data_IF_237874180609
#
_entry.id   IF_237874180609
#
_cell.length_a   1.000
_cell.length_b   1.000
_cell.length_c   1.000
_cell.angle_alpha   90.00
_cell.angle_beta   90.00
_cell.angle_gamma   90.00
#
_symmetry.space_group_name_H-M   'P 1'
#
loop_
_entity.id
_entity.type
_entity.pdbx_description
1 polymer ?
#
# COMPACT_ATOMS: atom_id res chain seq x y z
N UNK A 1 28.86 15.01 3.96
CA UNK A 1 27.65 14.75 5.06
C UNK A 1 28.17 16.00 5.65
N UNK A 2 26.67 16.70 6.04
CA UNK A 2 27.22 17.65 6.81
C UNK A 2 27.79 18.22 8.05
N UNK A 3 28.50 19.28 8.18
CA UNK A 3 29.24 19.29 9.54
C UNK A 3 28.42 19.55 10.88
N UNK A 4 27.85 18.28 10.69
CA UNK A 4 27.48 18.63 12.82
C UNK A 4 28.66 19.25 14.03
N UNK A 5 28.90 20.38 13.58
CA UNK A 5 29.67 21.10 14.97
C UNK A 5 29.01 20.37 16.48
N UNK A 6 29.53 19.05 17.15
CA UNK A 6 29.31 19.06 18.30
C UNK A 6 29.67 19.93 19.40
N UNK A 7 29.15 21.21 19.47
CA UNK A 7 30.31 22.09 20.54
C UNK A 7 29.29 22.09 22.12
N UNK A 8 28.36 21.39 21.89
CA UNK A 8 27.78 21.20 23.54
C UNK A 8 28.10 20.15 24.37
N UNK A 9 28.62 20.42 25.72
CA UNK A 9 28.75 19.53 26.69
C UNK A 9 27.72 18.40 27.26
N UNK A 10 27.34 17.50 27.39
CA UNK A 10 26.28 16.94 28.67
C UNK A 10 27.29 15.97 29.23
N UNK A 11 27.01 16.41 30.66
CA UNK A 11 27.72 14.72 31.51
C UNK A 11 26.56 14.52 32.06
N UNK A 12 26.47 13.17 32.07
CA UNK A 12 25.42 11.92 32.64
C UNK A 12 25.74 10.86 33.79
N UNK A 13 25.28 10.53 34.74
CA UNK A 13 25.27 9.69 35.61
C UNK A 13 24.70 8.53 35.83
N UNK A 14 25.54 7.57 35.54
CA UNK A 14 24.77 6.48 34.99
C UNK A 14 25.10 5.17 36.39
N UNK A 15 24.20 3.99 36.34
CA UNK A 15 23.92 3.22 37.23
C UNK A 15 24.69 2.16 36.93
N UNK A 16 26.10 1.13 37.33
CA UNK A 16 27.03 0.23 36.80
C UNK A 16 26.48 -0.52 35.48
N UNK A 17 24.93 -1.28 36.08
CA UNK A 17 24.33 -1.65 35.21
C UNK A 17 23.61 -0.66 33.71
N UNK A 18 23.36 0.19 34.09
CA UNK A 18 23.33 0.69 32.65
C UNK A 18 24.55 1.39 31.71
N UNK A 19 25.64 1.66 32.57
CA UNK A 19 26.94 1.75 31.83
C UNK A 19 27.39 0.88 31.18
N UNK A 20 26.98 -0.63 31.36
CA UNK A 20 27.31 -2.29 30.76
C UNK A 20 26.34 -2.08 29.59
N UNK A 21 24.98 -1.76 29.74
CA UNK A 21 24.19 -1.88 28.66
C UNK A 21 24.37 -0.65 27.61
N UNK A 22 24.78 0.51 28.13
CA UNK A 22 25.29 1.31 27.10
C UNK A 22 26.36 0.91 26.27
N UNK A 23 27.42 0.10 26.89
CA UNK A 23 28.25 -0.43 26.41
C UNK A 23 28.62 -1.36 25.52
N UNK A 24 27.39 -2.51 25.61
CA UNK A 24 26.92 -3.92 24.45
C UNK A 24 26.30 -3.20 23.49
N UNK A 25 25.28 -2.33 23.94
CA UNK A 25 24.51 -1.80 22.65
C UNK A 25 25.23 -0.90 21.58
N UNK A 26 26.06 -0.26 22.24
CA UNK A 26 26.89 0.62 21.59
C UNK A 26 27.54 -0.06 20.46
N UNK A 27 28.49 -0.96 20.84
CA UNK A 27 29.04 -2.16 20.65
C UNK A 27 28.84 -2.86 19.26
N UNK A 28 27.15 -3.53 19.80
CA UNK A 28 26.44 -4.25 19.15
C UNK A 28 26.11 -3.30 17.75
N UNK A 29 25.72 -1.82 17.77
CA UNK A 29 25.76 -1.18 16.96
C UNK A 29 26.54 -0.61 16.12
N UNK A 30 28.17 -1.11 16.69
CA UNK A 30 29.51 -1.08 15.94
C UNK A 30 29.61 0.45 15.59
N UNK A 31 29.30 1.27 17.10
CA UNK A 31 29.45 2.73 16.85
C UNK A 31 29.92 3.38 18.55
N UNK A 32 30.45 3.93 18.65
CA UNK A 32 30.95 4.75 20.14
C UNK A 32 29.55 5.29 20.76
N UNK A 33 29.81 4.99 21.95
CA UNK A 33 28.92 5.68 23.05
C UNK A 33 28.31 6.56 22.63
N UNK A 34 28.80 7.76 22.45
CA UNK A 34 28.45 9.06 21.93
C UNK A 34 27.47 9.32 20.86
N UNK A 35 28.31 8.67 20.02
CA UNK A 35 27.34 8.33 18.62
C UNK A 35 26.21 7.44 18.81
N UNK A 36 25.97 6.59 19.66
CA UNK A 36 24.65 5.70 20.00
C UNK A 36 23.51 6.83 20.80
N UNK A 37 23.97 7.09 21.73
CA UNK A 37 23.12 8.29 22.34
C UNK A 37 22.98 9.73 21.25
N UNK A 38 23.43 10.05 20.53
CA UNK A 38 23.33 10.76 19.61
C UNK A 38 22.04 10.16 18.48
N UNK A 39 22.51 9.28 18.14
CA UNK A 39 21.69 8.16 17.43
C UNK A 39 20.04 8.00 17.90
N UNK A 40 20.19 7.63 18.95
CA UNK A 40 19.41 7.39 20.05
C UNK A 40 18.28 8.68 20.44
N UNK A 41 18.94 9.87 20.55
CA UNK A 41 18.02 11.27 20.86
C UNK A 41 17.80 11.63 19.85
N UNK A 42 18.05 11.10 18.36
CA UNK A 42 17.94 11.86 17.22
C UNK A 42 17.04 11.29 16.35
N UNK A 43 16.72 9.87 16.94
CA UNK A 43 16.02 8.69 16.07
C UNK A 43 14.68 9.27 15.29
N UNK A 44 14.34 9.77 13.78
CA UNK A 44 13.34 9.66 13.41
C UNK A 44 13.00 8.39 12.61
N UNK A 45 11.84 7.72 12.64
CA UNK A 45 11.35 6.72 12.03
C UNK A 45 12.08 6.09 10.69
N UNK A 46 12.66 7.46 9.82
CA UNK A 46 13.37 7.13 9.17
C UNK A 46 14.91 6.43 9.33
N UNK A 47 15.47 6.42 10.21
CA UNK A 47 16.62 5.67 10.57
C UNK A 47 16.70 4.13 10.77
N UNK A 48 15.42 3.58 10.78
CA UNK A 48 15.35 2.30 10.51
C UNK A 48 15.08 1.96 9.29
N UNK A 49 16.35 1.60 8.65
CA UNK A 49 15.91 0.70 7.49
C UNK A 49 14.78 -0.44 7.02
N UNK A 50 15.31 -1.13 8.01
CA UNK A 50 14.51 -2.68 8.19
C UNK A 50 13.03 -2.24 8.09
N UNK A 51 12.58 -1.17 9.18
CA UNK A 51 11.12 -0.78 9.33
C UNK A 51 10.87 -0.19 8.05
N UNK A 52 11.87 0.45 7.40
CA UNK A 52 11.08 0.97 6.19
C UNK A 52 10.89 -0.25 4.86
N UNK A 53 11.82 -0.66 4.64
CA UNK A 53 11.62 -2.35 3.75
C UNK A 53 10.56 -2.65 4.21
N UNK A 54 9.64 -2.82 5.53
CA UNK A 54 8.73 -4.04 5.93
C UNK A 54 7.47 -2.77 5.69
N UNK A 55 7.51 -1.40 5.31
CA UNK A 55 6.39 -0.21 4.93
C UNK A 55 6.32 -0.64 3.37
N UNK A 56 7.37 -0.51 2.83
CA UNK A 56 7.71 -0.60 1.35
C UNK A 56 6.89 -1.46 0.82
N UNK A 57 6.97 -3.16 1.77
CA UNK A 57 6.24 -4.28 1.55
C UNK A 57 4.79 -3.80 1.65
N UNK A 58 4.41 -3.49 2.61
CA UNK A 58 3.14 -3.02 2.94
C UNK A 58 2.39 -2.27 2.01
N UNK A 59 3.01 -1.31 1.49
CA UNK A 59 2.64 -0.14 0.74
C UNK A 59 2.70 -1.38 -0.97
N UNK A 60 3.47 -2.12 -1.09
CA UNK A 60 3.14 -2.93 -2.22
C UNK A 60 2.49 -4.11 -1.96
N UNK A 61 2.44 -4.70 -1.13
CA UNK A 61 0.71 -5.58 -1.08
C UNK A 61 -0.57 -4.60 -1.22
N UNK A 62 -0.68 -3.81 -0.61
CA UNK A 62 -1.99 -3.08 -0.58
C UNK A 62 -2.25 -2.25 -2.12
N UNK A 63 -1.20 -2.11 -2.82
CA UNK A 63 -1.14 -1.47 -4.34
C UNK A 63 -1.94 -2.92 -5.04
N UNK A 64 -1.58 -4.02 -5.07
CA UNK A 64 -1.55 -5.27 -5.55
C UNK A 64 -2.92 -5.70 -5.46
N UNK A 65 -3.84 -5.76 -4.15
CA UNK A 65 -4.72 -5.56 -3.66
C UNK A 65 -5.70 -4.99 -4.46
N UNK A 66 -5.70 -3.56 -4.54
CA UNK A 66 -6.07 -2.28 -5.35
C UNK A 66 -5.93 -2.68 -6.59
N UNK A 67 -5.01 -3.13 -7.04
CA UNK A 67 -5.22 -3.67 -8.60
C UNK A 67 -6.03 -5.06 -9.05
N UNK A 68 -6.17 -5.90 -8.01
CA UNK A 68 -6.97 -6.85 -7.90
C UNK A 68 -8.52 -6.54 -8.12
N UNK A 69 -8.75 -5.62 -7.20
CA UNK A 69 -10.27 -4.82 -6.77
C UNK A 69 -10.41 -4.66 -7.96
N UNK A 70 -9.68 -3.63 -8.89
CA UNK A 70 -10.30 -2.77 -10.10
C UNK A 70 -10.12 -3.61 -11.08
N UNK A 71 -9.66 -4.92 -11.69
CA UNK A 71 -9.55 -5.71 -12.12
C UNK A 71 -11.33 -6.66 -11.75
N UNK A 72 -11.90 -7.24 -10.53
CA UNK A 72 -12.70 -7.42 -10.10
C UNK A 72 -13.82 -6.49 -10.91
N UNK A 73 -13.72 -4.98 -10.07
CA UNK A 73 -14.60 -4.29 -10.46
C UNK A 73 -14.79 -3.80 -12.17
N UNK A 74 -14.09 -4.18 -12.52
CA UNK A 74 -13.94 -4.06 -14.86
C UNK A 74 -14.32 -5.25 -15.19
N UNK A 75 -14.00 -6.32 -14.72
CA UNK A 75 -14.69 -7.57 -15.31
C UNK A 75 -16.07 -7.73 -14.59
N UNK A 76 -16.70 -6.88 -13.50
CA UNK A 76 -17.87 -7.19 -12.98
C UNK A 76 -18.48 -6.36 -14.28
N UNK A 77 -17.97 -4.93 -14.21
CA UNK A 77 -18.83 -3.88 -15.24
C UNK A 77 -18.60 -4.41 -16.80
N UNK A 78 -17.80 -5.26 -17.35
CA UNK A 78 -17.69 -5.88 -18.34
C UNK A 78 -18.59 -7.00 -18.86
N UNK A 79 -18.74 -7.68 -18.12
CA UNK A 79 -19.05 -9.17 -17.82
C UNK A 79 -20.77 -9.17 -18.28
N UNK A 80 -21.28 -8.27 -17.96
CA UNK A 80 -22.78 -8.31 -18.30
C UNK A 80 -23.32 -8.04 -19.72
N UNK A 81 -22.64 -7.30 -20.77
CA UNK A 81 -23.12 -7.33 -22.08
C UNK A 81 -22.23 -6.92 -22.79
N UNK A 82 -21.55 -7.13 -24.06
CA UNK A 82 -20.50 -6.59 -25.47
C UNK A 82 -21.82 -5.62 -25.58
N UNK A 83 -21.13 -4.57 -26.57
CA UNK A 83 -21.84 -3.65 -27.27
C UNK A 83 -22.89 -4.69 -28.47
N UNK A 84 -21.93 -5.57 -28.87
CA UNK A 84 -22.74 -6.55 -29.74
C UNK A 84 -23.88 -7.60 -29.22
N UNK A 85 -23.69 -7.50 -27.79
CA UNK A 85 -24.68 -8.49 -27.16
C UNK A 85 -25.68 -7.67 -27.17
N UNK A 86 -25.68 -6.46 -27.03
CA UNK A 86 -26.76 -5.29 -26.51
C UNK A 86 -27.67 -4.94 -27.86
N UNK A 87 -26.55 -5.16 -29.30
CA UNK A 87 -27.22 -4.98 -30.54
C UNK A 87 -28.01 -6.12 -31.24
N UNK A 88 -27.28 -7.32 -30.84
CA UNK A 88 -28.05 -8.72 -30.69
C UNK A 88 -29.84 -9.01 -30.01
N UNK A 89 -29.50 -8.65 -28.76
CA UNK A 89 -30.52 -8.71 -27.85
C UNK A 89 -31.70 -7.60 -28.74
N UNK A 90 -31.37 -6.23 -28.87
CA UNK A 90 -32.53 -5.20 -29.49
C UNK A 90 -32.96 -5.79 -30.90
N UNK A 91 -32.30 -6.36 -31.76
CA UNK A 91 -32.79 -7.11 -32.85
C UNK A 91 -33.86 -8.18 -32.43
N UNK A 92 -33.45 -9.12 -31.70
CA UNK A 92 -34.46 -10.34 -31.09
C UNK A 92 -35.68 -9.42 -30.83
N UNK A 93 -35.45 -8.79 -30.05
CA UNK A 93 -36.98 -7.47 -29.53
C UNK A 93 -37.29 -7.24 -30.43
N UNK A 94 -36.84 -6.44 -31.74
CA UNK A 94 -37.55 -6.24 -33.03
C UNK A 94 -38.03 -6.97 -33.47
N UNK A 95 -37.66 -8.13 -33.71
CA UNK A 95 -37.89 -9.44 -34.59
C UNK A 95 -39.72 -10.17 -33.80
N UNK A 96 -39.30 -9.75 -32.37
CA UNK A 96 -40.75 -10.92 -31.74
C UNK A 96 -41.79 -9.65 -32.12
N UNK A 97 -41.67 -8.45 -31.66
CA UNK A 97 -43.01 -7.14 -31.73
C UNK A 97 -43.01 -7.45 -33.37
N UNK A 98 -42.06 -7.72 -33.94
CA UNK A 98 -43.14 -7.76 -35.50
C UNK A 98 -44.05 -9.19 -35.38
N UNK A 99 -43.23 -9.96 -35.15
CA UNK A 99 -44.01 -11.30 -35.23
C UNK A 99 -45.63 -11.17 -33.93
N UNK A 100 -45.41 -10.41 -33.06
CA UNK A 100 -46.98 -10.48 -32.46
C UNK A 100 -47.28 -9.42 -33.01
N UNK A 101 -47.16 -8.42 -33.48
CA UNK A 101 -47.61 -7.37 -34.46
C UNK A 101 -48.79 -8.44 -35.67
N UNK A 102 -47.97 -9.16 -36.31
CA UNK A 102 -48.47 -10.14 -37.67
C UNK A 102 -49.45 -10.70 -36.87
N UNK A 103 -49.47 -11.63 -35.56
CA UNK A 103 -50.49 -12.44 -35.04
C UNK A 103 -51.62 -11.37 -34.57
N UNK A 104 -51.10 -9.97 -33.76
CA UNK A 104 -52.87 -9.17 -33.80
C UNK A 104 -53.76 -8.41 -34.33
N UNK A 105 -52.70 -8.23 -35.87
CA UNK A 105 -53.34 -7.98 -36.95
C UNK A 105 -54.32 -9.02 -37.41
N UNK A 106 -53.98 -10.36 -37.40
CA UNK A 106 -54.68 -11.32 -37.96
C UNK A 106 -55.50 -11.93 -37.44
N UNK A 107 -56.34 -11.62 -36.26
CA UNK A 107 -56.82 -12.06 -35.28
C UNK A 107 -57.61 -10.71 -34.50
N UNK A 108 -57.99 -9.48 -35.15
CA UNK A 108 -58.39 -8.35 -35.39
C UNK A 108 -59.26 -8.68 -36.86
#
# INVERSE_FOLDING_TARGET
MSDKNYSVRKTLRLTPDEAKMLADKSKSACMSEAEYLRLMISQKPKDYPEIRALYKELINEINKIGVNINQIVYNHNCDFYSIDDKLRLVSYLKSINKAIKEVTEKWQ
#
